data_IF_844611921862
#
_entry.id   IF_844611921862
#
_cell.length_a   1.000
_cell.length_b   1.000
_cell.length_c   1.000
_cell.angle_alpha   90.00
_cell.angle_beta   90.00
_cell.angle_gamma   90.00
#
_symmetry.space_group_name_H-M   'P 1'
#
loop_
_entity.id
_entity.type
_entity.pdbx_description
1 polymer ?
#
# COMPACT_ATOMS: atom_id res chain seq x y z
N UNK A 1 -24.68 -14.43 20.54
CA UNK A 1 -24.79 -14.05 18.90
C UNK A 1 -24.15 -15.99 18.25
N UNK A 2 -25.10 -16.67 17.89
CA UNK A 2 -25.40 -18.11 17.52
C UNK A 2 -24.12 -18.69 16.43
N UNK A 3 -23.39 -20.09 16.89
CA UNK A 3 -22.42 -20.59 16.15
C UNK A 3 -23.44 -20.61 14.00
N UNK A 4 -24.89 -20.82 14.32
CA UNK A 4 -25.64 -21.04 12.79
C UNK A 4 -25.69 -20.04 11.74
N UNK A 5 -25.09 -18.24 12.43
CA UNK A 5 -25.24 -17.15 11.68
C UNK A 5 -24.27 -17.33 11.19
N UNK A 6 -22.74 -17.64 11.62
CA UNK A 6 -21.81 -17.57 11.44
C UNK A 6 -21.15 -18.78 10.02
N UNK A 7 -22.06 -20.41 9.98
CA UNK A 7 -21.91 -21.35 8.73
C UNK A 7 -22.76 -20.33 8.08
N UNK A 8 -23.83 -19.03 8.17
CA UNK A 8 -24.46 -19.00 6.82
C UNK A 8 -24.01 -18.00 6.31
N UNK A 9 -22.98 -16.58 6.88
CA UNK A 9 -22.10 -16.20 6.43
C UNK A 9 -20.75 -16.97 5.33
N UNK A 10 -20.37 -17.65 6.52
CA UNK A 10 -19.42 -18.34 5.55
C UNK A 10 -19.77 -19.59 4.30
N UNK A 11 -20.65 -20.02 4.25
CA UNK A 11 -21.51 -20.36 3.27
C UNK A 11 -21.72 -19.66 2.22
N UNK A 12 -22.30 -18.29 2.12
CA UNK A 12 -22.70 -17.13 1.69
C UNK A 12 -20.91 -16.64 0.83
N UNK A 13 -19.91 -16.75 1.74
CA UNK A 13 -19.16 -16.17 1.17
C UNK A 13 -18.12 -17.42 0.64
N UNK A 14 -18.14 -18.00 0.73
CA UNK A 14 -17.58 -19.06 -0.35
C UNK A 14 -17.85 -18.99 -1.93
N UNK A 15 -17.00 -18.67 -2.59
CA UNK A 15 -16.60 -17.96 -4.27
C UNK A 15 -17.05 -19.01 -5.23
N UNK A 16 -17.32 -19.27 -6.02
CA UNK A 16 -16.78 -20.08 -7.23
C UNK A 16 -15.80 -21.19 -6.92
N UNK A 17 -15.83 -22.20 -7.01
CA UNK A 17 -14.54 -23.28 -6.72
C UNK A 17 -14.20 -23.09 -8.10
N UNK A 18 -12.12 -22.47 -7.61
CA UNK A 18 -11.42 -22.10 -8.80
C UNK A 18 -11.39 -23.31 -10.11
N UNK A 19 -12.06 -23.18 -10.89
CA UNK A 19 -11.47 -24.09 -12.15
C UNK A 19 -10.26 -24.50 -12.36
N UNK A 20 -10.18 -26.15 -13.20
CA UNK A 20 -9.19 -26.08 -12.79
C UNK A 20 -7.94 -26.20 -13.13
N UNK A 21 -8.34 -25.34 -14.38
CA UNK A 21 -6.80 -24.42 -15.00
C UNK A 21 -6.63 -23.16 -14.59
N UNK A 22 -7.34 -22.64 -13.34
CA UNK A 22 -6.98 -21.56 -12.35
C UNK A 22 -5.64 -22.66 -11.26
N UNK A 23 -6.04 -23.41 -10.81
CA UNK A 23 -5.64 -24.64 -10.59
C UNK A 23 -4.25 -24.78 -10.87
N UNK A 24 -4.57 -25.35 -11.97
CA UNK A 24 -2.83 -25.73 -12.80
C UNK A 24 -1.80 -24.80 -12.95
N UNK A 25 -2.30 -23.31 -13.47
CA UNK A 25 -1.81 -21.93 -13.59
C UNK A 25 -0.99 -21.67 -12.48
N UNK A 26 -1.62 -21.62 -11.23
CA UNK A 26 -1.39 -21.32 -9.75
C UNK A 26 -0.06 -21.99 -9.32
N UNK A 27 -0.01 -23.85 -10.01
CA UNK A 27 0.70 -24.39 -9.58
C UNK A 27 2.13 -24.18 -10.44
N UNK A 28 1.74 -23.79 -11.37
CA UNK A 28 2.35 -23.35 -13.15
C UNK A 28 3.98 -22.60 -11.92
N UNK A 29 3.09 -21.35 -12.07
CA UNK A 29 3.89 -19.79 -11.16
C UNK A 29 4.37 -20.53 -9.77
N UNK A 30 3.99 -21.27 -9.26
CA UNK A 30 4.91 -21.81 -7.90
C UNK A 30 6.04 -22.88 -8.05
N UNK A 31 5.51 -23.15 -9.05
CA UNK A 31 6.78 -24.29 -9.35
C UNK A 31 8.38 -23.26 -9.93
N UNK A 32 7.92 -22.24 -10.96
CA UNK A 32 9.13 -21.62 -11.10
C UNK A 32 9.63 -21.03 -9.96
N UNK A 33 9.10 -20.49 -9.41
CA UNK A 33 9.59 -19.86 -8.16
C UNK A 33 10.17 -20.60 -7.26
N UNK A 34 10.54 -22.06 -7.70
CA UNK A 34 11.78 -22.66 -6.69
C UNK A 34 13.15 -22.33 -6.72
N UNK A 35 13.80 -21.75 -6.21
CA UNK A 35 15.52 -21.36 -6.55
C UNK A 35 16.10 -22.62 -6.45
N UNK A 36 16.47 -22.33 -8.08
CA UNK A 36 17.42 -23.60 -8.01
C UNK A 36 18.57 -23.57 -7.03
N UNK A 37 18.56 -24.73 -6.50
CA UNK A 37 20.12 -24.75 -5.44
C UNK A 37 21.20 -25.39 -6.59
N UNK A 38 21.83 -24.60 -6.94
CA UNK A 38 22.94 -24.93 -7.35
C UNK A 38 24.11 -25.81 -6.38
N UNK A 39 24.59 -27.15 -6.92
CA UNK A 39 25.19 -27.41 -6.51
C UNK A 39 26.87 -26.77 -6.38
N UNK A 40 27.18 -26.44 -5.10
CA UNK A 40 28.86 -25.58 -5.03
C UNK A 40 29.39 -27.03 -5.59
N UNK A 41 30.18 -26.32 -6.78
CA UNK A 41 31.43 -26.96 -7.36
C UNK A 41 32.58 -25.96 -6.60
N UNK A 42 33.95 -26.51 -5.93
CA UNK A 42 35.21 -26.14 -6.04
C UNK A 42 36.21 -25.56 -6.63
N UNK A 43 36.88 -24.72 -6.47
CA UNK A 43 37.39 -23.52 -7.12
C UNK A 43 38.49 -24.43 -8.27
N UNK A 44 38.53 -24.35 -9.36
CA UNK A 44 39.79 -24.35 -10.46
C UNK A 44 40.39 -23.13 -11.14
N UNK A 45 40.82 -22.73 -10.42
CA UNK A 45 41.49 -21.36 -11.26
C UNK A 45 41.11 -21.50 -12.56
N UNK A 46 41.07 -20.46 -13.21
CA UNK A 46 41.35 -19.06 -14.17
C UNK A 46 41.12 -18.12 -14.53
N UNK A 47 41.80 -17.13 -13.58
CA UNK A 47 41.53 -15.54 -14.37
C UNK A 47 41.53 -15.42 -15.86
N UNK A 48 40.68 -15.26 -16.68
CA UNK A 48 40.06 -14.16 -17.76
C UNK A 48 39.11 -14.19 -18.17
N UNK A 49 38.02 -12.95 -17.14
CA UNK A 49 36.68 -12.50 -17.97
C UNK A 49 36.34 -11.60 -16.70
N UNK A 50 37.24 -10.63 -15.80
CA UNK A 50 36.56 -9.92 -15.14
C UNK A 50 36.36 -8.10 -16.10
N UNK A 51 35.78 -8.14 -16.61
CA UNK A 51 35.16 -6.79 -17.25
C UNK A 51 33.79 -6.59 -17.71
N UNK A 52 32.51 -7.85 -17.58
CA UNK A 52 31.62 -7.74 -17.63
C UNK A 52 30.44 -8.14 -16.48
N UNK A 53 30.49 -8.05 -15.47
CA UNK A 53 29.87 -8.48 -14.41
C UNK A 53 29.13 -7.69 -13.80
N UNK A 54 29.96 -5.72 -13.83
CA UNK A 54 29.36 -5.48 -12.61
C UNK A 54 28.43 -4.37 -13.27
N UNK A 55 27.76 -4.45 -14.32
CA UNK A 55 26.43 -3.31 -15.00
C UNK A 55 25.33 -4.86 -14.46
N UNK A 56 25.24 -6.02 -14.48
CA UNK A 56 24.40 -6.40 -14.08
C UNK A 56 23.70 -6.64 -12.98
N UNK A 57 24.70 -6.41 -11.85
CA UNK A 57 24.60 -6.98 -10.29
C UNK A 57 23.94 -5.50 -9.36
N UNK A 58 24.04 -4.55 -9.87
CA UNK A 58 23.47 -2.79 -9.44
C UNK A 58 21.74 -2.81 -9.91
N UNK A 59 21.81 -3.71 -11.37
CA UNK A 59 20.04 -3.27 -12.05
C UNK A 59 19.40 -4.20 -11.08
N UNK A 60 19.97 -5.26 -10.57
CA UNK A 60 18.92 -6.64 -9.85
C UNK A 60 18.97 -5.70 -8.25
N UNK A 61 19.48 -4.88 -7.59
CA UNK A 61 18.69 -5.08 -6.21
C UNK A 61 18.26 -3.27 -6.14
N UNK A 62 18.19 -2.90 -7.37
CA UNK A 62 17.11 -1.60 -7.98
C UNK A 62 15.57 -2.51 -8.19
N UNK A 63 15.72 -3.40 -8.98
CA UNK A 63 14.60 -4.23 -9.12
C UNK A 63 14.02 -4.96 -8.02
N UNK A 64 14.63 -5.82 -7.30
CA UNK A 64 13.86 -6.61 -6.33
C UNK A 64 13.85 -5.39 -5.17
N UNK A 65 13.90 -4.33 -4.71
CA UNK A 65 13.63 -3.16 -3.79
C UNK A 65 11.77 -2.91 -4.05
N UNK A 66 11.85 -2.59 -5.62
CA UNK A 66 10.65 -2.05 -6.20
C UNK A 66 9.34 -3.09 -6.14
N UNK A 67 10.42 -4.26 -6.32
CA UNK A 67 8.86 -5.37 -6.05
C UNK A 67 8.65 -6.10 -4.62
N UNK A 68 9.53 -5.56 -3.97
CA UNK A 68 9.31 -6.17 -2.37
C UNK A 68 8.41 -4.83 -1.59
N UNK A 69 8.41 -3.55 -2.36
CA UNK A 69 7.90 -2.26 -1.95
C UNK A 69 6.64 -2.54 -2.61
N UNK A 70 6.00 -3.38 -3.64
CA UNK A 70 5.07 -3.52 -4.06
C UNK A 70 4.41 -4.95 -3.33
N UNK A 71 4.50 -6.03 -2.91
CA UNK A 71 4.53 -6.35 -1.91
C UNK A 71 4.24 -6.34 -0.69
N UNK A 72 4.58 -5.33 0.23
CA UNK A 72 4.79 -4.92 1.63
C UNK A 72 3.54 -3.91 1.53
N UNK A 73 2.94 -3.11 0.41
CA UNK A 73 2.27 -2.83 0.88
C UNK A 73 0.68 -3.84 0.37
N UNK A 74 0.43 -4.44 0.84
CA UNK A 74 -0.70 -5.60 0.52
C UNK A 74 -1.63 -4.81 -0.59
N UNK A 75 -1.76 -5.43 -1.88
CA UNK A 75 -2.85 -5.36 -2.75
C UNK A 75 -4.05 -5.51 -2.93
N UNK A 76 -4.19 -6.29 -1.40
CA UNK A 76 -5.60 -7.33 -1.44
C UNK A 76 -5.90 -7.19 -0.02
N UNK A 77 -5.69 -5.90 0.11
CA UNK A 77 -7.07 -5.36 1.30
C UNK A 77 -8.09 -5.13 0.60
N UNK A 78 -8.93 -5.97 0.58
CA UNK A 78 -10.13 -6.00 0.04
C UNK A 78 -11.23 -4.94 -0.05
N UNK A 79 -10.98 -4.07 -0.89
CA UNK A 79 -12.03 -2.52 -0.88
C UNK A 79 -13.24 -2.89 -1.39
N UNK A 80 -14.30 -2.50 -0.46
CA UNK A 80 -15.62 -2.81 -0.58
C UNK A 80 -16.17 -2.33 -2.62
N UNK A 81 -16.92 -3.44 -2.81
CA UNK A 81 -17.54 -3.35 -3.73
C UNK A 81 -18.01 -1.45 -4.50
N UNK A 82 -17.26 -0.67 -5.46
CA UNK A 82 -17.34 0.07 -6.02
C UNK A 82 -16.63 1.43 -5.30
N UNK A 83 -15.73 0.97 -4.60
CA UNK A 83 -14.50 1.74 -4.14
C UNK A 83 -13.82 1.88 -4.83
N UNK A 84 -12.88 3.25 -4.74
CA UNK A 84 -11.32 2.83 -5.57
C UNK A 84 -9.83 3.90 -4.41
N UNK A 85 -8.90 3.20 -4.82
CA UNK A 85 -7.84 3.63 -4.01
C UNK A 85 -6.85 4.44 -4.90
N UNK A 86 -6.04 5.35 -4.50
CA UNK A 86 -4.81 5.73 -5.14
C UNK A 86 -3.76 4.79 -5.23
N UNK A 87 -3.05 4.82 -6.25
CA UNK A 87 -1.86 3.62 -6.37
C UNK A 87 -0.63 4.41 -5.40
N UNK A 88 -0.58 5.33 -5.49
CA UNK A 88 0.35 6.46 -4.76
C UNK A 88 0.17 6.61 -3.10
N UNK A 89 1.27 6.31 -2.15
CA UNK A 89 0.23 6.47 -1.16
C UNK A 89 0.82 7.77 -0.24
N UNK A 90 0.42 8.27 0.90
CA UNK A 90 0.91 9.05 1.51
C UNK A 90 2.22 8.92 2.16
N UNK A 91 3.12 9.11 2.45
CA UNK A 91 4.01 8.89 3.11
C UNK A 91 4.22 9.73 4.90
N UNK A 92 4.22 8.84 5.86
CA UNK A 92 4.08 9.50 7.44
C UNK A 92 4.98 9.31 7.99
N UNK A 93 6.14 9.93 8.24
CA UNK A 93 7.03 9.52 9.27
C UNK A 93 7.03 9.98 10.29
N UNK A 94 6.99 9.04 11.78
CA UNK A 94 6.68 9.31 13.11
C UNK A 94 7.78 8.50 14.01
N UNK A 95 8.00 9.08 15.05
CA UNK A 95 9.03 8.55 16.27
C UNK A 95 8.42 7.99 17.01
N UNK A 96 8.44 6.91 17.29
CA UNK A 96 7.49 6.34 18.90
C UNK A 96 8.18 7.30 20.23
N UNK A 97 7.49 6.56 20.96
CA UNK A 97 7.82 7.05 22.25
C UNK A 97 9.52 6.42 22.78
N UNK A 98 9.71 5.60 22.15
CA UNK A 98 11.10 4.66 22.91
C UNK A 98 12.05 5.11 21.50
N UNK A 99 11.94 5.96 20.59
CA UNK A 99 12.92 6.63 19.90
C UNK A 99 13.60 5.89 18.39
N UNK A 100 11.92 4.89 18.26
CA UNK A 100 12.15 3.84 17.03
C UNK A 100 11.26 4.64 15.93
N UNK A 101 11.84 4.89 14.31
CA UNK A 101 11.72 5.11 13.99
C UNK A 101 10.38 4.63 13.18
N UNK A 102 9.13 4.81 12.64
CA UNK A 102 8.10 4.26 11.73
C UNK A 102 7.53 4.99 10.44
N UNK A 103 6.95 4.31 9.94
CA UNK A 103 6.63 4.73 8.24
C UNK A 103 5.15 4.24 8.43
N UNK A 104 4.38 5.05 8.02
CA UNK A 104 2.93 4.60 7.47
C UNK A 104 2.79 5.29 6.14
N UNK A 105 2.11 4.19 5.62
CA UNK A 105 1.49 4.94 3.88
C UNK A 105 0.03 4.47 3.48
N UNK A 106 0.18 6.10 3.57
CA UNK A 106 -1.67 6.28 4.04
C UNK A 106 -2.31 6.20 2.34
N UNK A 107 -3.24 5.54 2.09
CA UNK A 107 -4.04 4.95 0.50
C UNK A 107 -5.69 5.98 0.58
N UNK A 108 -5.55 6.59 0.00
CA UNK A 108 -6.60 7.82 0.07
C UNK A 108 -7.95 6.82 -1.19
N UNK A 109 -8.95 6.71 -0.50
CA UNK A 109 -9.86 6.03 -0.80
C UNK A 109 -10.96 6.73 -1.01
N UNK A 110 -11.90 6.10 -2.23
CA UNK A 110 -13.08 7.35 -2.85
C UNK A 110 -14.31 5.83 -3.26
N UNK A 111 -15.47 6.74 -3.92
CA UNK A 111 -16.38 6.06 -4.67
C UNK A 111 -17.14 7.31 -5.85
N UNK A 112 -17.24 6.66 -6.96
CA UNK A 112 -17.91 7.43 -7.57
C UNK A 112 -16.97 8.21 -8.47
N UNK A 113 -15.69 8.39 -8.52
CA UNK A 113 -14.26 9.06 -8.82
C UNK A 113 -14.57 8.87 -10.60
N UNK A 114 -14.33 9.67 -11.05
CA UNK A 114 -13.78 9.78 -12.69
C UNK A 114 -12.45 9.03 -12.78
N UNK A 115 -12.01 8.47 -14.44
CA UNK A 115 -10.11 7.76 -14.07
C UNK A 115 -9.51 9.02 -14.28
N UNK A 116 -9.70 10.71 -14.92
CA UNK A 116 -9.43 11.82 -14.94
C UNK A 116 -9.34 12.36 -13.33
N UNK A 117 -10.29 11.76 -13.05
CA UNK A 117 -10.12 12.97 -11.16
C UNK A 117 -9.08 12.07 -10.29
N UNK A 118 -9.04 10.50 -10.56
CA UNK A 118 -8.45 9.56 -10.18
C UNK A 118 -6.95 10.19 -10.19
N UNK A 119 -6.52 10.46 -11.57
CA UNK A 119 -5.09 10.49 -12.40
C UNK A 119 -4.71 11.71 -11.65
N UNK A 120 -5.47 12.71 -11.59
CA UNK A 120 -5.51 13.65 -10.79
C UNK A 120 -4.77 13.40 -9.53
N UNK A 121 -5.88 13.42 -8.81
CA UNK A 121 -5.17 12.83 -7.31
C UNK A 121 -4.15 12.19 -6.98
N UNK A 122 -3.91 11.49 -7.78
CA UNK A 122 -2.65 10.29 -7.73
C UNK A 122 -1.62 11.15 -8.00
N UNK A 123 -1.62 11.67 -9.46
CA UNK A 123 -0.24 12.35 -9.45
C UNK A 123 -0.06 13.86 -8.50
N UNK A 124 -0.90 14.54 -7.85
CA UNK A 124 -1.16 14.98 -7.14
C UNK A 124 -0.66 14.80 -5.59
N UNK A 125 -0.74 13.49 -4.82
CA UNK A 125 -0.13 12.98 -4.27
C UNK A 125 1.33 12.78 -4.28
N UNK A 126 1.65 11.96 -5.90
CA UNK A 126 3.29 11.55 -6.01
C UNK A 126 3.90 12.89 -6.04
N UNK A 127 3.57 13.86 -6.48
CA UNK A 127 4.12 15.40 -6.87
C UNK A 127 4.35 16.11 -5.42
N UNK A 128 4.00 15.72 -4.75
CA UNK A 128 3.79 16.23 -3.45
C UNK A 128 5.13 16.44 -2.38
N UNK A 129 5.66 17.10 -2.34
CA UNK A 129 6.43 17.10 -1.27
C UNK A 129 5.75 17.08 0.23
N UNK A 130 5.76 15.81 0.81
CA UNK A 130 4.90 15.96 2.41
C UNK A 130 5.76 16.36 3.30
N UNK A 131 5.53 17.61 4.01
CA UNK A 131 6.75 17.94 4.56
C UNK A 131 6.62 17.54 6.21
N UNK A 132 7.44 17.54 6.76
CA UNK A 132 7.77 17.03 8.38
C UNK A 132 6.08 17.50 8.85
N UNK A 133 6.53 19.04 8.69
CA UNK A 133 5.03 20.09 9.20
C UNK A 133 3.63 19.28 8.77
N UNK A 134 3.39 19.29 7.54
CA UNK A 134 2.40 18.48 6.32
C UNK A 134 1.92 17.45 7.20
N UNK A 135 2.99 16.05 7.44
CA UNK A 135 2.73 15.01 8.17
C UNK A 135 2.07 15.36 9.83
N UNK A 136 2.88 16.16 10.62
CA UNK A 136 2.12 16.04 11.78
C UNK A 136 1.03 16.83 11.58
N UNK A 137 0.47 17.53 11.03
CA UNK A 137 -0.81 18.10 10.96
C UNK A 137 -1.85 16.79 10.81
N UNK A 138 -1.46 16.14 9.94
CA UNK A 138 -2.16 14.84 9.51
C UNK A 138 -2.46 13.99 10.26
N UNK A 139 -0.67 13.70 11.17
CA UNK A 139 -0.90 12.85 12.28
C UNK A 139 -1.21 13.34 13.61
N UNK A 140 -1.96 14.73 13.71
CA UNK A 140 -2.17 15.25 14.85
C UNK A 140 -1.16 15.33 15.94
N UNK A 141 0.01 15.35 15.52
CA UNK A 141 1.40 15.36 16.44
C UNK A 141 1.97 16.81 16.22
N UNK A 142 0.99 18.18 15.57
CA UNK A 142 1.49 19.35 15.57
C UNK A 142 1.82 19.93 16.77
N UNK A 143 2.78 19.90 17.59
CA UNK A 143 2.55 20.33 19.06
C UNK A 143 2.52 19.14 20.11
N UNK A 144 1.82 18.37 19.94
CA UNK A 144 1.85 16.97 21.04
C UNK A 144 2.71 16.08 20.95
N UNK A 145 1.96 15.15 21.96
CA UNK A 145 3.33 13.97 22.30
C UNK A 145 3.76 13.17 20.72
N UNK A 146 4.42 12.54 20.73
CA UNK A 146 4.79 11.04 19.96
C UNK A 146 3.50 10.37 20.20
N UNK A 147 3.07 10.11 18.54
CA UNK A 147 1.60 8.50 19.02
C UNK A 147 2.67 7.45 19.56
N UNK A 148 1.49 6.91 20.40
CA UNK A 148 2.11 5.20 20.44
C UNK A 148 1.58 4.15 20.34
N UNK A 149 0.74 4.63 19.15
CA UNK A 149 -0.33 3.30 18.43
C UNK A 149 -0.32 3.88 17.08
N UNK A 150 -0.43 2.93 15.95
CA UNK A 150 -0.96 3.18 15.02
C UNK A 150 -2.45 4.11 15.02
N UNK A 151 -3.71 3.66 15.97
CA UNK A 151 -4.71 4.67 15.89
C UNK A 151 -4.26 5.67 16.45
N UNK A 152 -3.10 6.79 16.74
CA UNK A 152 -3.14 7.93 17.27
C UNK A 152 -1.86 8.53 16.53
N UNK A 153 -1.48 7.28 15.39
CA UNK A 153 -0.98 8.59 14.07
C UNK A 153 -2.09 8.69 12.95
N UNK A 154 -2.97 8.14 13.05
CA UNK A 154 -4.36 8.74 12.16
C UNK A 154 -5.89 8.79 13.01
N UNK A 155 -5.54 10.07 13.51
CA UNK A 155 -6.66 10.49 14.32
C UNK A 155 -7.78 11.05 13.63
N UNK A 156 -8.68 10.97 14.21
CA UNK A 156 -10.22 11.74 13.66
C UNK A 156 -9.92 12.46 12.74
N UNK A 157 -9.22 13.46 13.11
CA UNK A 157 -8.78 14.75 12.30
C UNK A 157 -8.33 14.61 11.16
N UNK A 158 -7.32 13.07 10.68
CA UNK A 158 -6.67 13.00 9.86
C UNK A 158 -7.27 13.23 8.44
N UNK A 159 -8.73 12.57 8.81
CA UNK A 159 -10.28 12.65 7.63
C UNK A 159 -10.14 14.17 6.87
N UNK A 160 -10.50 15.01 7.97
CA UNK A 160 -10.19 16.26 7.51
C UNK A 160 -9.49 16.92 6.50
N UNK A 161 -8.27 16.67 7.35
CA UNK A 161 -6.96 17.23 6.46
C UNK A 161 -6.68 16.66 5.05
N UNK A 162 -7.38 15.38 4.93
CA UNK A 162 -6.95 14.43 4.03
C UNK A 162 -8.11 14.67 2.82
N UNK A 163 -9.03 14.75 3.40
CA UNK A 163 -10.44 15.39 2.22
C UNK A 163 -10.02 16.89 2.29
N UNK A 164 -9.70 17.71 2.95
CA UNK A 164 -9.51 19.19 2.16
C UNK A 164 -8.21 19.23 1.23
N UNK A 165 -7.34 18.40 1.57
CA UNK A 165 -6.36 18.18 0.46
C UNK A 165 -6.67 17.52 -1.25
N UNK A 166 -7.94 16.52 -0.89
CA UNK A 166 -8.36 15.70 -2.37
C UNK A 166 -9.29 17.23 -2.60
N UNK A 167 -9.96 17.95 -2.20
CA UNK A 167 -10.98 19.08 -2.76
C UNK A 167 -10.08 19.80 -3.24
N UNK A 168 -8.81 19.85 -2.65
CA UNK A 168 -8.39 21.12 -3.35
C UNK A 168 -8.03 20.71 -4.66
N UNK A 169 -7.63 19.28 -5.01
CA UNK A 169 -7.18 18.77 -6.33
C UNK A 169 -8.91 18.68 -7.25
N UNK A 170 -9.66 18.26 -6.65
CA UNK A 170 -10.68 18.36 -7.25
C UNK A 170 -11.81 18.79 -6.50
N UNK A 171 -12.32 19.64 -6.28
CA UNK A 171 -13.21 20.59 -5.94
C UNK A 171 -15.01 19.70 -5.80
N UNK A 172 -15.33 18.83 -6.88
CA UNK A 172 -16.44 18.17 -6.70
C UNK A 172 -16.46 17.07 -5.78
N UNK A 173 -15.16 17.09 -5.25
CA UNK A 173 -15.27 15.94 -4.23
C UNK A 173 -16.60 16.31 -2.97
N UNK A 174 -17.28 15.01 -2.34
CA UNK A 174 -17.78 15.21 -1.07
C UNK A 174 -17.33 14.75 -0.26
N UNK A 175 -17.34 14.86 1.09
CA UNK A 175 -17.54 14.01 1.99
C UNK A 175 -18.97 12.77 2.72
N UNK A 176 -19.69 13.76 1.92
CA UNK A 176 -20.89 13.40 2.38
C UNK A 176 -21.17 11.83 1.01
N UNK A 177 -21.60 10.56 1.96
CA UNK A 177 -22.06 9.46 1.30
C UNK A 177 -23.82 10.16 0.72
N UNK A 178 -23.58 10.22 -1.15
CA UNK A 178 -24.78 10.58 -1.42
C UNK A 178 -25.75 9.28 -1.92
N UNK A 179 -27.17 9.71 -1.90
CA UNK A 179 -28.17 8.35 -2.26
C UNK A 179 -27.91 8.20 -4.11
N UNK A 180 -26.22 8.47 -4.73
CA UNK A 180 -25.80 8.01 -6.12
C UNK A 180 -24.92 9.29 -6.86
N UNK A 181 -23.98 8.89 -7.06
CA UNK A 181 -23.73 9.52 -8.54
C UNK A 181 -22.54 10.60 -8.01
N UNK A 182 -22.10 11.32 -6.97
CA UNK A 182 -20.94 11.92 -6.67
C UNK A 182 -19.59 11.57 -6.59
N UNK A 183 -18.53 12.39 -6.98
CA UNK A 183 -17.46 11.76 -6.58
C UNK A 183 -17.27 12.09 -4.72
N UNK A 184 -17.03 11.05 -4.55
CA UNK A 184 -16.98 10.88 -2.82
C UNK A 184 -15.84 10.14 -1.96
N UNK A 185 -14.97 11.35 -1.30
CA UNK A 185 -13.74 10.84 -0.21
C UNK A 185 -14.78 9.95 0.84
N UNK A 186 -14.19 8.13 0.43
CA UNK A 186 -14.64 7.52 1.43
C UNK A 186 -13.59 7.36 2.84
N UNK A 187 -12.51 7.71 2.67
CA UNK A 187 -11.27 7.72 3.60
C UNK A 187 -10.25 7.72 3.12
N UNK A 188 -9.29 6.49 4.03
CA UNK A 188 -8.60 6.26 3.40
C UNK A 188 -8.03 4.74 4.29
N UNK A 189 -6.97 4.31 3.87
CA UNK A 189 -6.51 3.16 4.73
C UNK A 189 -5.12 3.34 4.87
N UNK A 190 -4.13 2.60 5.60
CA UNK A 190 -2.84 2.73 6.24
C UNK A 190 -1.96 1.71 6.22
N UNK A 191 -1.25 1.63 6.28
CA UNK A 191 -0.50 0.47 6.66
C UNK A 191 1.50 0.61 6.88
N UNK A 192 1.52 0.21 8.41
CA UNK A 192 2.59 1.15 8.99
C UNK A 192 4.04 -0.30 8.66
N UNK A 193 5.01 0.10 8.55
CA UNK A 193 6.18 -0.71 8.99
C UNK A 193 7.17 -0.08 9.77
N UNK A 194 7.91 -1.15 9.80
CA UNK A 194 9.26 -1.10 10.89
C UNK A 194 10.18 -0.47 10.19
N UNK A 195 10.88 0.50 10.51
CA UNK A 195 12.54 0.46 10.30
C UNK A 195 12.37 0.98 8.97
N UNK A 196 12.47 1.80 7.62
CA UNK A 196 13.39 2.24 6.75
C UNK A 196 14.54 1.95 6.71
N UNK A 197 15.72 1.21 6.12
CA UNK A 197 16.97 0.96 6.97
C UNK A 197 17.79 2.19 6.36
#
# INVERSE_FOLDING_TARGET
>A
MLDHDLDHLLQRARGPEPSERAVAAARGLAGDLRPTQRPHRRPSRRLRLAAVGLGAAVLLSAGTTLAAYQLSIPPFQTLPAGMQRLEHPIPLDFVEPDGTQRRCLVFLEFTDVDAADLERLDRAVADRAWTTDQQREVTGTAGGPAPRTEDEVLPDTAHDHLLAFAVTVVPTLSDDLPDGRRPTFAGYGASCVDGLP
#
